data_IF_723011383828
#
_entry.id   IF_723011383828
#
_cell.length_a   1.000
_cell.length_b   1.000
_cell.length_c   1.000
_cell.angle_alpha   90.00
_cell.angle_beta   90.00
_cell.angle_gamma   90.00
#
_symmetry.space_group_name_H-M   'P 1'
#
loop_
_entity.id
_entity.type
_entity.pdbx_description
1 polymer ?
#
# COMPACT_ATOMS: atom_id res chain seq x y z
N UNK A 1 0.57 10.47 56.22
CA UNK A 1 0.19 11.00 54.58
C UNK A 1 1.33 11.71 53.67
N UNK A 2 2.57 11.73 54.44
CA UNK A 2 3.68 12.08 52.86
C UNK A 2 4.13 10.75 52.56
N UNK A 3 3.91 9.53 53.08
CA UNK A 3 3.93 8.46 52.18
C UNK A 3 3.36 7.59 51.12
N UNK A 4 1.55 8.40 51.56
CA UNK A 4 0.70 7.61 50.89
C UNK A 4 0.51 8.61 49.17
N UNK A 5 1.33 9.92 49.47
CA UNK A 5 1.13 10.27 48.19
C UNK A 5 2.40 10.49 47.29
N UNK A 6 3.51 9.78 48.18
CA UNK A 6 4.73 9.19 47.45
C UNK A 6 4.31 8.01 46.60
N UNK A 7 3.68 7.16 47.00
CA UNK A 7 3.30 5.78 46.65
C UNK A 7 2.17 5.98 45.49
N UNK A 8 1.61 6.76 45.35
CA UNK A 8 0.39 6.93 44.33
C UNK A 8 1.05 8.26 43.32
N UNK A 9 1.94 8.63 43.21
CA UNK A 9 2.80 9.10 42.58
C UNK A 9 3.76 8.26 41.49
N UNK A 10 3.95 7.28 42.30
CA UNK A 10 4.69 6.01 41.30
C UNK A 10 4.09 4.84 40.35
N UNK A 11 3.07 4.93 41.08
CA UNK A 11 1.88 3.86 40.24
C UNK A 11 0.89 4.69 39.20
N UNK A 12 1.13 5.98 38.99
CA UNK A 12 0.54 6.61 38.00
C UNK A 12 1.91 6.75 36.59
N UNK A 13 3.11 6.72 37.39
CA UNK A 13 4.44 6.95 36.10
C UNK A 13 4.32 5.66 35.23
N UNK A 14 3.11 4.31 35.79
CA UNK A 14 3.64 3.36 34.97
C UNK A 14 2.73 3.16 33.89
N UNK A 15 1.74 4.22 33.99
CA UNK A 15 0.92 4.21 32.49
C UNK A 15 1.78 4.76 31.35
N UNK A 16 3.16 4.73 31.54
CA UNK A 16 3.96 5.01 30.31
C UNK A 16 3.55 3.73 29.53
N UNK A 17 2.53 3.96 28.20
CA UNK A 17 2.27 2.47 27.06
C UNK A 17 3.57 2.20 27.20
N UNK A 18 3.58 0.82 27.63
CA UNK A 18 4.74 0.01 26.98
C UNK A 18 3.59 -0.81 25.70
N UNK A 19 4.35 0.26 24.53
CA UNK A 19 4.37 -0.37 23.39
C UNK A 19 4.33 -2.22 22.88
N UNK A 20 2.77 -2.70 22.49
CA UNK A 20 2.87 -4.01 22.44
C UNK A 20 4.20 -4.73 21.45
N UNK A 21 3.88 -5.93 21.75
CA UNK A 21 5.51 -6.66 20.00
C UNK A 21 4.75 -6.17 19.03
N UNK A 22 3.39 -6.15 18.31
CA UNK A 22 3.08 -6.11 17.05
C UNK A 22 3.50 -4.38 16.98
N UNK A 23 3.13 -3.59 17.61
CA UNK A 23 3.61 -1.99 17.77
C UNK A 23 4.76 -2.20 17.64
N UNK A 24 6.22 -2.36 18.12
CA UNK A 24 7.23 -2.50 18.13
C UNK A 24 7.88 -3.11 16.67
N UNK A 25 7.30 -3.94 16.20
CA UNK A 25 7.50 -5.05 15.21
C UNK A 25 7.20 -4.13 13.76
N UNK A 26 5.99 -3.93 13.78
CA UNK A 26 5.55 -2.60 13.30
C UNK A 26 6.10 -1.08 12.78
N UNK A 27 6.53 -0.33 14.21
CA UNK A 27 7.24 0.36 13.75
C UNK A 27 8.69 0.08 13.37
N UNK A 28 9.31 -1.23 13.91
CA UNK A 28 10.63 -1.25 12.72
C UNK A 28 10.98 -1.32 11.84
N UNK A 29 9.68 -2.07 11.10
CA UNK A 29 9.34 -2.32 9.52
C UNK A 29 9.30 -1.38 8.81
N UNK A 30 8.59 -0.32 9.51
CA UNK A 30 8.23 1.17 8.43
C UNK A 30 9.38 1.79 8.61
N UNK A 31 10.09 1.85 9.60
CA UNK A 31 11.51 2.67 10.02
C UNK A 31 12.63 1.90 8.82
N UNK A 32 12.75 0.96 8.67
CA UNK A 32 13.27 -0.24 8.10
C UNK A 32 13.30 0.56 6.25
N UNK A 33 11.66 0.33 5.86
CA UNK A 33 11.56 0.81 4.85
C UNK A 33 11.75 2.13 4.36
N UNK A 34 11.06 2.83 5.48
CA UNK A 34 10.99 4.53 5.17
C UNK A 34 12.54 4.72 4.98
N UNK A 35 13.93 3.69 5.44
CA UNK A 35 15.42 4.27 5.11
C UNK A 35 15.86 3.31 3.63
N UNK A 36 14.58 2.85 2.90
CA UNK A 36 14.93 2.31 1.85
C UNK A 36 15.61 0.52 2.04
N UNK A 37 15.74 -0.17 3.06
CA UNK A 37 16.00 -1.25 3.36
C UNK A 37 14.84 -1.90 3.26
N UNK A 38 14.10 -2.26 1.95
CA UNK A 38 13.10 -2.80 1.55
C UNK A 38 13.09 -4.46 1.80
N UNK A 39 14.63 -5.11 1.78
CA UNK A 39 14.48 -6.42 2.56
C UNK A 39 14.53 -6.87 3.46
N UNK A 40 15.03 -6.05 4.19
CA UNK A 40 14.63 -6.34 5.97
C UNK A 40 13.73 -6.10 6.11
N UNK A 41 13.03 -4.65 5.91
CA UNK A 41 11.54 -4.39 6.10
C UNK A 41 10.48 -5.78 6.16
N UNK A 42 10.63 -6.02 4.66
CA UNK A 42 9.23 -7.32 3.98
C UNK A 42 9.61 -8.36 4.96
N UNK A 43 11.19 -8.31 5.84
CA UNK A 43 11.38 -10.29 6.48
C UNK A 43 10.98 -9.59 7.86
N UNK A 44 11.10 -8.81 8.22
CA UNK A 44 10.74 -7.86 9.37
C UNK A 44 8.80 -7.95 9.47
N UNK A 45 8.38 -7.66 8.68
CA UNK A 45 7.42 -7.83 8.70
C UNK A 45 6.37 -8.92 8.39
N UNK A 46 6.90 -10.32 7.57
CA UNK A 46 6.82 -11.52 7.48
C UNK A 46 6.70 -12.47 8.79
N UNK A 47 7.97 -11.75 9.51
CA UNK A 47 7.93 -12.20 11.09
C UNK A 47 6.56 -11.95 11.55
N UNK A 48 6.29 -10.44 11.81
CA UNK A 48 4.94 -10.31 11.78
C UNK A 48 3.56 -11.07 11.75
N UNK A 49 3.27 -11.17 10.56
CA UNK A 49 2.51 -12.40 10.04
C UNK A 49 3.01 -13.60 10.11
N UNK A 50 3.45 -14.14 10.85
CA UNK A 50 3.87 -15.56 11.02
C UNK A 50 3.09 -15.59 12.37
N UNK A 51 3.23 -14.42 13.28
CA UNK A 51 2.39 -14.68 14.46
C UNK A 51 0.51 -13.48 14.59
N UNK A 52 0.96 -12.73 13.82
CA UNK A 52 -0.21 -11.61 13.83
C UNK A 52 -1.39 -12.36 12.25
N UNK A 53 -2.11 -13.63 12.80
CA UNK A 53 -2.95 -13.89 12.24
C UNK A 53 -4.38 -12.92 11.97
N UNK A 54 -4.80 -12.35 12.48
CA UNK A 54 -6.04 -11.93 12.44
C UNK A 54 -5.63 -10.56 11.96
N UNK A 55 -3.98 -9.70 11.87
CA UNK A 55 -3.79 -8.80 10.89
C UNK A 55 -3.68 -8.64 9.72
N UNK A 56 -4.25 -7.86 8.83
CA UNK A 56 -4.15 -7.97 7.07
C UNK A 56 -3.00 -6.90 6.86
N UNK A 57 -2.71 -6.02 7.94
CA UNK A 57 -1.46 -4.88 7.97
C UNK A 57 -0.21 -5.85 7.14
N UNK A 58 0.70 -6.63 8.46
CA UNK A 58 1.45 -7.27 7.67
C UNK A 58 1.84 -7.63 6.61
N UNK A 59 1.11 -8.51 6.00
CA UNK A 59 0.90 -8.97 4.62
C UNK A 59 0.26 -8.01 3.56
N UNK A 60 -0.13 -6.87 3.65
CA UNK A 60 -0.49 -5.46 3.04
C UNK A 60 0.83 -5.00 2.18
N UNK A 61 1.45 -4.96 3.60
CA UNK A 61 3.11 -3.84 3.32
C UNK A 61 3.94 -4.80 2.68
N UNK A 62 4.02 -6.12 2.48
CA UNK A 62 4.84 -7.23 2.38
C UNK A 62 4.58 -7.25 0.25
N UNK A 63 3.26 -7.24 0.28
CA UNK A 63 2.33 -7.39 -1.00
C UNK A 63 2.86 -5.54 -1.25
N UNK A 64 2.55 -4.62 -0.91
CA UNK A 64 2.67 -3.33 -1.57
C UNK A 64 4.60 -3.54 -1.39
N UNK A 65 5.20 -3.36 -0.74
CA UNK A 65 6.88 -3.26 -1.08
C UNK A 65 7.01 -4.14 -2.13
N UNK A 66 6.58 -5.10 -2.46
CA UNK A 66 7.55 -6.43 -3.32
C UNK A 66 7.20 -5.94 -4.64
N UNK A 67 5.43 -5.36 -4.67
CA UNK A 67 5.05 -4.49 -5.71
C UNK A 67 5.68 -4.01 -6.50
N UNK A 68 5.96 -2.59 -5.58
CA UNK A 68 7.09 -1.29 -5.64
C UNK A 68 8.48 -1.62 -6.41
N UNK A 69 9.04 -2.70 -5.75
CA UNK A 69 10.17 -2.94 -6.23
C UNK A 69 10.12 -3.94 -7.50
N UNK A 70 9.16 -4.61 -7.90
CA UNK A 70 9.09 -4.84 -9.29
C UNK A 70 9.24 -4.06 -10.28
N UNK A 71 8.68 -2.66 -10.04
CA UNK A 71 8.32 -1.53 -10.85
C UNK A 71 10.21 -0.49 -10.77
N UNK A 72 10.74 -1.27 -9.71
CA UNK A 72 11.76 -0.42 -9.51
C UNK A 72 13.40 -1.51 -10.17
N UNK A 73 13.22 -3.07 -10.21
CA UNK A 73 13.98 -3.86 -10.21
C UNK A 73 14.75 -3.65 -11.59
N UNK A 74 16.37 -2.81 -11.42
CA UNK A 74 17.07 -2.84 -12.82
C UNK A 74 17.80 -4.66 -12.82
N UNK A 75 18.01 -5.39 -12.01
CA UNK A 75 18.05 -6.85 -11.75
C UNK A 75 16.64 -7.54 -12.30
N UNK A 76 16.19 -8.23 -13.64
CA UNK A 76 15.13 -8.74 -13.81
C UNK A 76 15.61 -10.26 -13.30
N UNK A 77 16.47 -10.89 -12.83
CA UNK A 77 16.49 -12.00 -12.56
C UNK A 77 15.16 -12.44 -11.10
N UNK A 78 15.08 -11.25 -10.06
CA UNK A 78 14.54 -10.92 -9.39
C UNK A 78 13.04 -10.82 -8.93
N UNK A 79 12.88 -10.72 -10.47
CA UNK A 79 11.54 -10.49 -10.86
C UNK A 79 10.49 -11.12 -10.32
N UNK A 80 10.59 -12.34 -10.53
CA UNK A 80 9.53 -13.73 -10.55
C UNK A 80 9.49 -13.79 -9.05
N UNK A 81 10.53 -14.09 -8.39
CA UNK A 81 10.89 -13.92 -6.85
C UNK A 81 10.00 -12.84 -5.81
N UNK A 82 9.91 -11.77 -6.42
CA UNK A 82 9.26 -10.31 -5.68
C UNK A 82 7.66 -10.93 -6.43
N UNK A 83 7.25 -11.08 -7.66
CA UNK A 83 5.83 -10.80 -8.01
C UNK A 83 5.25 -12.36 -6.88
N UNK A 84 5.70 -13.28 -6.99
CA UNK A 84 5.66 -14.31 -6.18
C UNK A 84 4.92 -13.85 -4.68
N UNK A 85 6.21 -13.43 -4.20
CA UNK A 85 6.03 -13.05 -2.85
C UNK A 85 4.96 -12.31 -2.50
N UNK A 86 4.74 -11.17 -3.53
CA UNK A 86 3.58 -10.19 -3.41
C UNK A 86 2.31 -10.23 -3.44
N UNK A 87 2.44 -11.61 -4.08
CA UNK A 87 1.25 -12.11 -4.58
C UNK A 87 0.29 -12.87 -3.33
N UNK A 88 1.86 -13.64 -2.53
CA UNK A 88 1.14 -14.77 -1.66
C UNK A 88 1.10 -13.98 -0.39
N UNK A 89 1.61 -12.29 -0.54
CA UNK A 89 1.00 -11.64 0.73
C UNK A 89 -0.34 -11.07 0.30
N UNK A 90 -0.40 -10.69 -0.68
CA UNK A 90 -1.69 -10.21 -0.93
C UNK A 90 -3.04 -10.72 -0.89
N UNK A 91 -2.72 -12.04 -1.00
CA UNK A 91 -3.55 -13.05 -0.94
C UNK A 91 -3.89 -14.07 0.41
N UNK A 92 -3.45 -13.47 1.09
CA UNK A 92 -3.00 -13.93 2.92
C UNK A 92 -3.76 -12.54 3.26
N UNK A 93 -3.25 -11.01 2.76
CA UNK A 93 -3.92 -10.32 3.83
C UNK A 93 -5.49 -10.25 3.17
N UNK A 94 -6.07 -10.83 1.85
CA UNK A 94 -7.52 -10.56 1.59
C UNK A 94 -7.87 -11.60 1.95
N UNK A 95 -7.75 -12.97 2.28
CA UNK A 95 -8.42 -13.44 3.26
C UNK A 95 -8.66 -13.39 4.96
N UNK A 96 -7.85 -12.52 5.40
CA UNK A 96 -7.71 -11.74 6.58
C UNK A 96 -9.07 -10.50 6.39
N UNK A 97 -8.99 -10.07 5.56
CA UNK A 97 -10.02 -8.52 4.92
C UNK A 97 -10.10 -8.87 4.08
N UNK A 98 -11.47 -9.37 3.82
CA UNK A 98 -12.03 -9.20 2.55
C UNK A 98 -12.95 -8.10 2.28
N UNK A 99 -13.02 -7.63 0.93
CA UNK A 99 -13.35 -6.39 0.33
C UNK A 99 -13.12 -5.81 0.67
N UNK A 100 -11.64 -5.15 1.25
CA UNK A 100 -10.85 -4.13 1.42
C UNK A 100 -9.94 -3.13 -0.08
N UNK A 101 -10.78 -2.48 0.25
CA UNK A 101 -10.56 -1.10 -0.72
C UNK A 101 -8.97 -1.28 -1.18
N UNK A 102 -7.65 -1.00 0.13
CA UNK A 102 -6.51 -0.91 0.19
C UNK A 102 -5.96 -2.12 -0.31
N UNK A 103 -6.44 -2.91 -0.21
CA UNK A 103 -5.89 -4.46 -0.42
C UNK A 103 -5.82 -4.43 -2.06
N UNK A 104 -7.08 -4.54 -2.50
CA UNK A 104 -7.76 -4.40 -4.09
C UNK A 104 -6.85 -3.66 -5.25
N UNK A 105 -6.50 -2.27 -4.02
CA UNK A 105 -5.94 -1.21 -4.75
C UNK A 105 -4.30 -1.55 -5.46
N UNK A 106 -3.41 -2.58 -4.08
CA UNK A 106 -2.15 -3.24 -4.36
C UNK A 106 -2.51 -4.43 -5.25
N UNK A 107 -3.14 -5.18 -5.18
CA UNK A 107 -3.67 -6.58 -6.45
C UNK A 107 -3.86 -5.56 -7.65
N UNK A 108 -4.28 -4.61 -8.13
CA UNK A 108 -4.45 -3.87 -9.10
C UNK A 108 -2.72 -3.69 -9.71
N UNK A 109 -2.04 -2.81 -8.55
CA UNK A 109 -0.70 -2.71 -9.40
C UNK A 109 -0.05 -3.60 -9.06
N UNK A 110 0.27 -4.99 -8.70
CA UNK A 110 0.73 -6.15 -8.88
C UNK A 110 0.20 -6.78 -10.18
N UNK A 111 -0.86 -6.69 -10.59
CA UNK A 111 -1.06 -6.95 -12.05
C UNK A 111 -0.67 -6.11 -13.18
N UNK A 112 -0.80 -5.02 -12.99
CA UNK A 112 0.06 -3.56 -13.55
C UNK A 112 1.48 -4.11 -13.71
N UNK A 113 1.89 -4.49 -12.43
CA UNK A 113 3.59 -4.83 -12.61
C UNK A 113 3.91 -6.02 -13.45
N UNK A 114 2.88 -6.94 -13.46
CA UNK A 114 2.92 -8.10 -14.35
C UNK A 114 3.06 -7.58 -15.45
N UNK A 115 2.17 -7.09 -16.05
CA UNK A 115 1.43 -6.18 -17.38
C UNK A 115 2.84 -6.12 -17.90
N UNK A 116 3.56 -4.68 -17.32
CA UNK A 116 5.15 -4.28 -17.92
C UNK A 116 5.82 -5.00 -18.09
N UNK A 117 6.02 -6.29 -17.21
CA UNK A 117 7.47 -7.23 -17.88
C UNK A 117 7.35 -7.90 -19.83
N UNK A 118 5.94 -8.15 -19.67
CA UNK A 118 5.47 -8.10 -21.25
C UNK A 118 3.76 -7.90 -21.71
N UNK A 119 4.15 -6.39 -22.16
CA UNK A 119 3.01 -5.49 -22.60
C UNK A 119 2.12 -6.53 -23.52
N UNK A 120 2.90 -6.94 -24.69
CA UNK A 120 2.33 -7.66 -25.57
C UNK A 120 1.70 -9.18 -25.05
N UNK A 121 2.25 -9.98 -24.46
CA UNK A 121 1.47 -10.92 -23.44
C UNK A 121 0.26 -10.54 -22.87
N UNK A 122 0.83 -10.01 -22.21
CA UNK A 122 0.14 -9.42 -20.46
C UNK A 122 -0.96 -8.24 -20.77
N UNK A 123 -0.66 -7.72 -21.69
CA UNK A 123 -1.41 -6.35 -21.35
C UNK A 123 -2.97 -6.35 -21.35
N UNK A 124 -3.56 -7.41 -22.37
CA UNK A 124 -5.14 -7.24 -22.24
C UNK A 124 -5.55 -8.61 -20.72
N UNK A 125 -5.32 -9.34 -20.31
CA UNK A 125 -5.21 -10.43 -18.82
C UNK A 125 -5.29 -9.07 -18.17
N UNK A 126 -3.77 -8.75 -17.96
CA UNK A 126 -3.80 -8.13 -16.60
C UNK A 126 -4.51 -6.64 -16.38
N UNK A 127 -4.62 -6.10 -18.14
CA UNK A 127 -5.09 -4.68 -17.77
C UNK A 127 -6.65 -4.79 -17.39
N UNK A 128 -7.31 -5.77 -17.75
CA UNK A 128 -8.84 -6.02 -17.46
C UNK A 128 -8.89 -6.26 -16.09
N UNK A 129 -7.94 -7.14 -15.55
CA UNK A 129 -8.19 -7.70 -13.91
C UNK A 129 -7.72 -6.23 -12.90
N UNK A 130 -6.43 -5.69 -13.34
CA UNK A 130 -6.55 -4.30 -12.56
C UNK A 130 -7.71 -3.20 -12.59
N UNK A 131 -8.24 -2.92 -14.19
CA UNK A 131 -9.10 -1.99 -13.76
C UNK A 131 -10.46 -2.93 -13.30
N UNK A 132 -10.89 -3.91 -13.04
CA UNK A 132 -11.94 -4.62 -12.00
C UNK A 132 -11.54 -4.28 -10.57
N UNK A 133 -10.20 -4.75 -10.38
CA UNK A 133 -9.56 -4.23 -9.06
C UNK A 133 -9.96 -2.79 -8.67
N UNK A 134 -9.66 -2.02 -9.20
CA UNK A 134 -9.43 -0.52 -9.02
C UNK A 134 -11.22 -0.27 -8.86
N UNK A 135 -12.03 -0.74 -9.70
CA UNK A 135 -13.41 -0.26 -9.86
C UNK A 135 -14.48 -1.30 -8.89
N UNK A 136 -13.86 -1.91 -8.29
CA UNK A 136 -14.37 -2.74 -7.11
C UNK A 136 -13.80 -1.98 -5.47
N UNK A 137 -13.06 -1.94 -5.64
CA UNK A 137 -12.10 -0.58 -4.71
C UNK A 137 -13.03 1.03 -4.09
N UNK A 138 -13.36 1.51 -5.52
CA UNK A 138 -14.41 2.64 -5.60
C UNK A 138 -15.22 1.85 -5.54
N UNK A 139 -15.90 1.28 -6.04
CA UNK A 139 -17.14 0.90 -5.80
C UNK A 139 -17.88 0.48 -3.97
N UNK A 140 -16.56 -0.05 -3.34
CA UNK A 140 -17.05 -0.14 -1.73
C UNK A 140 -16.48 1.04 -1.35
N UNK A 141 -15.23 2.33 -1.55
CA UNK A 141 -14.65 3.43 -1.06
C UNK A 141 -14.45 4.52 -2.11
N UNK A 142 -15.69 5.01 -2.76
CA UNK A 142 -15.33 5.85 -3.89
C UNK A 142 -14.92 7.17 -3.46
N UNK A 143 -14.20 7.25 -2.48
CA UNK A 143 -13.54 8.58 -1.63
C UNK A 143 -11.84 7.66 -1.23
N UNK A 144 -11.60 6.58 -1.26
CA UNK A 144 -10.37 6.39 -1.41
C UNK A 144 -9.22 6.94 -2.31
N UNK A 145 -8.57 7.95 -1.74
CA UNK A 145 -7.48 8.51 -2.55
C UNK A 145 -6.83 7.57 -3.26
N UNK A 146 -6.13 6.65 -2.56
CA UNK A 146 -5.39 5.36 -3.09
C UNK A 146 -6.00 5.05 -4.70
N UNK A 147 -7.24 4.25 -4.51
CA UNK A 147 -7.60 4.10 -5.55
C UNK A 147 -8.14 5.04 -6.45
N UNK A 148 -8.54 6.04 -6.48
CA UNK A 148 -8.58 7.07 -7.23
C UNK A 148 -7.47 7.54 -7.77
N UNK A 149 -6.13 7.21 -7.85
CA UNK A 149 -5.15 8.12 -8.09
C UNK A 149 -4.80 6.91 -9.06
N UNK A 150 -4.16 5.82 -8.01
CA UNK A 150 -3.77 4.40 -8.97
C UNK A 150 -4.51 4.11 -9.88
N UNK A 151 -5.94 4.03 -10.06
CA UNK A 151 -6.80 3.75 -11.69
C UNK A 151 -6.09 4.85 -12.75
N UNK A 152 -6.32 6.57 -12.19
CA UNK A 152 -6.04 7.17 -13.08
C UNK A 152 -4.65 7.16 -13.70
N UNK A 153 -3.73 7.16 -12.79
CA UNK A 153 -1.80 6.99 -12.66
C UNK A 153 -1.95 5.27 -14.02
N UNK A 154 -3.05 4.05 -14.18
CA UNK A 154 -2.71 3.45 -14.96
C UNK A 154 -3.45 3.69 -15.97
N UNK A 155 -4.52 4.26 -16.19
CA UNK A 155 -5.36 4.57 -17.35
C UNK A 155 -4.35 5.93 -18.09
N UNK A 156 -3.57 6.77 -17.33
CA UNK A 156 -3.11 7.21 -18.21
C UNK A 156 -1.36 6.30 -18.69
N UNK A 157 -0.87 5.72 -17.86
CA UNK A 157 0.13 4.42 -18.49
C UNK A 157 -0.76 4.01 -19.90
N UNK A 158 -1.67 3.60 -20.24
CA UNK A 158 -2.21 2.65 -21.35
C UNK A 158 -2.79 4.19 -22.29
N UNK A 159 -3.29 5.40 -21.91
CA UNK A 159 -3.80 6.09 -23.09
C UNK A 159 -2.67 6.70 -24.08
N UNK A 160 -1.74 6.07 -24.32
CA UNK A 160 -0.31 6.46 -25.24
C UNK A 160 -0.78 5.72 -26.22
N UNK A 161 -1.25 4.38 -26.05
CA UNK A 161 -1.19 2.98 -26.60
C UNK A 161 -2.91 3.15 -27.29
N UNK A 162 -3.87 3.91 -26.44
CA UNK A 162 -4.99 3.92 -27.23
C UNK A 162 -4.98 5.07 -27.77
N UNK A 163 -4.21 6.13 -27.77
CA UNK A 163 -4.71 7.34 -28.23
C UNK A 163 -6.05 8.17 -27.35
N UNK A 164 -6.10 7.53 -26.42
CA UNK A 164 -7.30 8.70 -25.25
C UNK A 164 -7.05 9.56 -24.54
N UNK A 165 -7.99 10.47 -24.84
CA UNK A 165 -7.72 11.84 -24.16
C UNK A 165 -7.36 11.88 -22.35
N UNK A 166 -5.87 12.57 -21.90
CA UNK A 166 -5.54 11.79 -20.23
C UNK A 166 -6.40 13.34 -19.56
N UNK A 167 -6.95 14.49 -19.73
CA UNK A 167 -7.34 15.23 -19.39
C UNK A 167 -8.39 14.84 -18.22
N UNK A 168 -9.42 13.75 -18.67
CA UNK A 168 -10.18 13.13 -17.47
C UNK A 168 -9.31 12.52 -16.15
N UNK A 169 -8.12 11.78 -16.47
CA UNK A 169 -7.34 11.47 -15.47
C UNK A 169 -6.10 12.36 -14.72
N UNK A 170 -5.66 13.01 -15.26
CA UNK A 170 -5.41 14.63 -14.48
C UNK A 170 -6.40 15.06 -13.88
N UNK A 171 -7.84 15.26 -14.30
CA UNK A 171 -8.45 15.88 -13.35
C UNK A 171 -9.41 14.67 -11.66
N UNK A 172 -8.82 13.59 -12.12
CA UNK A 172 -8.80 12.76 -11.04
C UNK A 172 -7.87 12.35 -10.45
N UNK A 173 -6.58 12.75 -10.73
CA UNK A 173 -5.51 12.74 -9.77
C UNK A 173 -5.49 14.26 -8.83
N UNK A 174 -6.02 15.15 -9.69
CA UNK A 174 -6.22 16.58 -8.69
C UNK A 174 -7.51 16.21 -7.59
N UNK A 175 -8.38 15.85 -8.18
CA UNK A 175 -9.25 14.96 -7.14
C UNK A 175 -8.71 14.55 -5.87
N UNK A 176 -7.60 13.27 -6.53
CA UNK A 176 -7.00 12.52 -5.39
C UNK A 176 -6.45 13.24 -4.46
N UNK A 177 -5.52 14.28 -4.75
CA UNK A 177 -4.92 15.08 -3.66
C UNK A 177 -5.95 15.91 -2.88
N UNK A 178 -6.99 16.41 -2.87
CA UNK A 178 -7.76 17.08 -2.24
C UNK A 178 -8.61 15.57 -0.98
N UNK A 179 -8.68 14.80 -1.53
CA UNK A 179 -8.97 13.32 -0.94
C UNK A 179 -8.05 12.83 0.42
N UNK A 180 -6.41 12.92 -0.82
CA UNK A 180 -5.12 12.46 0.35
C UNK A 180 -4.97 13.44 1.32
N UNK A 181 -5.38 14.79 0.84
CA UNK A 181 -5.37 16.10 2.35
C UNK A 181 -6.36 15.51 3.46
N UNK A 182 -7.56 15.17 2.89
CA UNK A 182 -8.85 15.35 4.44
C UNK A 182 -8.36 13.50 4.55
N UNK A 183 -7.68 12.39 4.31
CA UNK A 183 -7.49 10.97 4.59
C UNK A 183 -6.78 11.20 5.71
N UNK A 184 -8.11 10.48 6.96
CA UNK A 184 -7.34 10.29 8.36
C UNK A 184 -7.00 8.19 8.31
N UNK A 185 -6.07 8.13 8.47
CA UNK A 185 -5.55 6.17 8.79
C UNK A 185 -6.30 6.26 9.91
N UNK A 186 -6.85 4.74 9.91
CA UNK A 186 -7.25 4.58 11.31
C UNK A 186 -6.73 4.42 12.47
N UNK A 187 -5.36 3.70 12.08
CA UNK A 187 -4.70 3.30 12.82
C UNK A 187 -3.31 4.06 12.42
N UNK A 188 -2.13 4.40 13.22
CA UNK A 188 -0.79 4.72 12.87
C UNK A 188 0.04 3.91 11.99
N UNK A 189 -0.72 2.54 11.80
CA UNK A 189 -0.20 1.73 10.75
C UNK A 189 -1.03 1.76 9.16
N UNK A 190 -1.91 2.31 9.33
CA UNK A 190 -2.91 2.39 8.06
C UNK A 190 -1.97 2.41 6.69
N UNK A 191 -2.43 2.47 5.84
CA UNK A 191 -1.40 2.81 4.80
C UNK A 191 -2.18 4.68 4.77
N UNK A 192 -0.48 5.76 4.45
CA UNK A 192 -0.48 7.09 4.32
C UNK A 192 0.22 7.20 3.25
N UNK A 193 0.08 6.01 2.13
CA UNK A 193 1.29 6.62 1.05
C UNK A 193 0.40 6.77 -0.20
N UNK A 194 1.23 7.82 -1.29
CA UNK A 194 0.74 8.11 -2.63
C UNK A 194 0.52 9.44 -2.30
N UNK A 195 0.44 10.42 -1.50
CA UNK A 195 -0.10 12.21 -2.30
C UNK A 195 1.10 12.39 -2.66
N UNK A 196 2.25 11.92 -2.25
CA UNK A 196 3.82 12.69 -3.45
C UNK A 196 3.59 12.31 -4.80
N UNK A 197 3.32 11.32 -4.74
CA UNK A 197 2.89 10.53 -5.77
C UNK A 197 2.33 11.14 -7.18
N UNK A 198 0.67 11.68 -6.47
CA UNK A 198 -0.27 12.04 -6.84
C UNK A 198 0.17 13.53 -7.47
N UNK A 199 0.56 14.32 -5.87
CA UNK A 199 1.41 15.71 -6.89
C UNK A 199 2.52 15.28 -7.69
N UNK A 200 3.11 14.14 -7.73
CA UNK A 200 4.47 14.09 -8.56
C UNK A 200 3.49 13.99 -10.33
N UNK A 201 2.68 13.08 -10.37
CA UNK A 201 1.92 12.39 -11.79
C UNK A 201 0.90 13.78 -12.13
N UNK A 202 0.40 14.66 -11.27
CA UNK A 202 -0.21 16.01 -11.79
C UNK A 202 0.55 17.35 -12.50
N UNK A 203 1.94 17.14 -11.98
CA UNK A 203 2.97 18.19 -13.09
C UNK A 203 3.05 17.67 -14.27
N UNK A 204 2.82 16.07 -14.59
CA UNK A 204 3.35 15.66 -15.81
C UNK A 204 1.94 15.87 -16.42
N UNK A 205 0.87 15.95 -15.53
CA UNK A 205 -0.13 16.52 -16.24
C UNK A 205 -0.54 17.98 -17.39
N UNK A 206 0.28 18.82 -16.97
CA UNK A 206 0.70 20.45 -17.29
C UNK A 206 1.45 20.57 -18.45
#
# INVERSE_FOLDING_TARGET
MKTIFTSIAIFICSLLSAQTQYEQGMGKAMQLWGAGNDTEAVATFERIASVEKTNWLPNYYIGFICTIDVFQAKDKTKIPALLTKAQDAIDNATVISPNNPEIMVVQAMLYTAILIQDPMTNGQKYGGLAMEQYDKALAIDPKNPRAVFSKAEFEIGGAKYWKTDTKPMCEAIAKSIELFANFKPETPFHPNWGADRAQQALISCK
#
